data_IF_854131709076
#
_entry.id   IF_854131709076
#
_cell.length_a   1.000
_cell.length_b   1.000
_cell.length_c   1.000
_cell.angle_alpha   90.00
_cell.angle_beta   90.00
_cell.angle_gamma   90.00
#
_symmetry.space_group_name_H-M   'P 1'
#
loop_
_entity.id
_entity.type
_entity.pdbx_description
1 polymer ?
#
# COMPACT_ATOMS: atom_id res chain seq x y z
N UNK A 1 8.77 16.69 -8.27
CA UNK A 1 7.89 16.29 -8.94
C UNK A 1 7.84 15.03 -9.54
N UNK A 2 7.05 14.04 -9.47
CA UNK A 2 7.70 13.15 -10.20
C UNK A 2 6.95 12.81 -11.75
N UNK A 3 7.43 12.89 -12.80
CA UNK A 3 7.44 12.94 -14.05
C UNK A 3 7.62 12.13 -14.72
N UNK A 4 6.42 11.18 -14.90
CA UNK A 4 6.41 10.15 -15.87
C UNK A 4 6.86 10.81 -17.41
N UNK A 5 8.40 9.92 -18.28
CA UNK A 5 8.71 10.43 -19.59
C UNK A 5 8.74 9.29 -20.38
N UNK A 6 7.56 8.64 -21.32
CA UNK A 6 8.24 7.92 -22.31
C UNK A 6 9.18 8.79 -23.95
N UNK A 7 9.99 8.12 -23.99
CA UNK A 7 10.27 8.75 -25.85
C UNK A 7 10.79 10.14 -25.27
N UNK A 8 11.35 10.88 -24.24
CA UNK A 8 11.62 12.23 -23.76
C UNK A 8 10.38 13.38 -23.46
N UNK A 9 9.21 12.68 -24.11
CA UNK A 9 8.28 13.40 -23.86
C UNK A 9 7.70 13.04 -23.04
N UNK A 10 6.93 14.17 -21.69
CA UNK A 10 5.94 14.26 -21.33
C UNK A 10 4.66 13.18 -21.14
N UNK A 11 4.83 12.45 -20.85
CA UNK A 11 3.23 11.55 -20.79
C UNK A 11 1.81 11.94 -20.41
N UNK A 12 1.50 12.83 -21.27
CA UNK A 12 -0.02 12.79 -20.96
C UNK A 12 -1.30 11.90 -20.89
N UNK A 13 -0.52 11.26 -19.82
CA UNK A 13 -1.95 10.19 -19.84
C UNK A 13 -2.80 11.14 -18.87
N UNK A 14 -3.97 10.81 -19.77
CA UNK A 14 -5.65 11.38 -18.83
C UNK A 14 -5.59 11.53 -17.28
N UNK A 15 -4.87 10.74 -16.60
CA UNK A 15 -4.78 10.93 -15.56
C UNK A 15 -3.02 11.62 -14.96
N UNK A 16 -3.15 12.44 -14.07
CA UNK A 16 -1.73 13.23 -14.08
C UNK A 16 -1.51 12.83 -12.54
N UNK A 17 -1.91 11.64 -11.84
CA UNK A 17 -1.76 10.94 -10.52
C UNK A 17 -0.25 10.51 -10.49
N UNK A 18 0.61 11.52 -9.94
CA UNK A 18 2.33 11.65 -9.25
C UNK A 18 2.47 12.36 -8.06
N UNK A 19 3.31 11.71 -7.66
CA UNK A 19 3.45 12.79 -6.08
C UNK A 19 4.70 11.45 -5.19
N UNK A 20 4.86 11.63 -4.41
CA UNK A 20 5.83 11.24 -3.53
C UNK A 20 4.83 9.78 -2.95
N UNK A 21 5.14 8.66 -3.07
CA UNK A 21 4.33 7.25 -2.78
C UNK A 21 4.80 7.32 -1.31
N UNK A 22 5.79 6.06 -0.82
CA UNK A 22 6.06 5.82 0.52
C UNK A 22 7.15 6.80 0.62
N UNK A 23 7.20 7.40 2.22
CA UNK A 23 8.00 8.00 2.76
C UNK A 23 8.29 7.50 4.26
N UNK A 24 9.64 7.31 4.73
CA UNK A 24 9.64 6.60 5.98
C UNK A 24 11.38 7.03 6.44
N UNK A 25 11.65 7.10 7.84
CA UNK A 25 12.75 7.56 7.99
C UNK A 25 13.45 6.35 8.52
N UNK A 26 14.93 5.85 7.73
CA UNK A 26 15.44 5.00 8.00
C UNK A 26 16.93 5.14 7.80
N UNK A 27 17.94 4.59 8.88
CA UNK A 27 19.40 4.99 8.81
C UNK A 27 20.11 6.57 8.59
N UNK A 28 19.85 7.36 9.20
CA UNK A 28 19.82 8.95 9.71
C UNK A 28 19.07 9.33 8.17
N UNK A 29 18.42 9.21 7.42
CA UNK A 29 18.15 9.55 6.29
C UNK A 29 16.16 9.06 5.92
N UNK A 30 15.73 10.38 5.41
CA UNK A 30 14.63 10.19 4.64
C UNK A 30 14.45 9.86 3.73
N UNK A 31 13.85 8.41 3.71
CA UNK A 31 13.86 7.75 2.34
C UNK A 31 12.67 8.19 1.37
N UNK A 32 12.58 7.94 0.39
CA UNK A 32 11.62 7.99 -0.27
C UNK A 32 10.59 7.60 -1.65
N UNK A 33 10.11 6.79 -2.26
CA UNK A 33 9.22 6.57 -3.64
C UNK A 33 8.61 7.51 -3.88
N UNK A 34 8.78 7.51 -5.45
CA UNK A 34 7.49 8.20 -6.43
C UNK A 34 6.38 7.31 -6.29
N UNK A 35 5.17 8.07 -6.27
CA UNK A 35 4.06 7.10 -6.99
C UNK A 35 4.02 7.91 -8.75
N UNK A 36 3.87 6.32 -9.08
CA UNK A 36 3.86 6.33 -10.42
C UNK A 36 2.40 4.91 -10.88
N UNK A 37 1.56 5.27 -10.59
CA UNK A 37 0.33 3.80 -10.54
C UNK A 37 0.51 3.67 -11.85
N UNK A 38 0.66 4.02 -12.63
CA UNK A 38 0.31 3.71 -13.88
C UNK A 38 1.75 2.81 -14.58
N UNK A 39 2.09 2.58 -14.63
CA UNK A 39 4.32 2.69 -14.81
C UNK A 39 4.42 1.42 -13.76
N UNK A 40 4.36 0.30 -14.02
CA UNK A 40 5.19 -0.74 -12.60
C UNK A 40 6.56 -0.86 -13.35
N UNK A 41 7.03 -0.75 -14.09
CA UNK A 41 8.31 -1.28 -14.89
C UNK A 41 9.23 0.18 -15.21
N UNK A 42 10.56 0.29 -15.05
CA UNK A 42 11.23 0.90 -15.15
C UNK A 42 10.58 2.41 -15.53
N UNK A 43 9.78 3.07 -14.43
CA UNK A 43 9.86 4.22 -15.17
C UNK A 43 10.70 4.90 -14.13
N UNK A 44 10.11 6.03 -14.89
CA UNK A 44 11.98 7.10 -14.21
C UNK A 44 11.35 7.85 -12.96
N UNK A 45 10.86 7.05 -12.32
CA UNK A 45 10.67 7.30 -10.90
C UNK A 45 11.87 6.38 -9.73
N UNK A 46 12.34 7.63 -9.00
CA UNK A 46 13.58 7.14 -8.67
C UNK A 46 13.45 6.73 -6.61
N UNK A 47 14.22 6.34 -6.45
CA UNK A 47 14.35 6.57 -5.08
C UNK A 47 15.53 7.12 -4.51
N UNK A 48 14.70 7.84 -3.63
CA UNK A 48 15.37 9.62 -2.62
C UNK A 48 15.54 9.27 -1.61
N UNK A 49 16.78 9.40 -1.27
CA UNK A 49 16.95 10.03 0.02
C UNK A 49 17.50 11.05 0.57
N UNK A 50 17.17 12.18 1.66
CA UNK A 50 17.57 13.44 2.42
C UNK A 50 18.10 12.99 3.45
N UNK A 51 19.50 13.43 3.78
CA UNK A 51 20.00 13.60 4.90
C UNK A 51 19.66 14.64 5.92
N UNK A 52 20.61 14.68 7.00
CA UNK A 52 20.01 15.69 8.30
C UNK A 52 20.55 16.82 7.69
N UNK A 53 21.36 17.03 6.75
CA UNK A 53 21.53 18.60 6.00
C UNK A 53 20.67 18.66 4.64
N UNK A 54 19.94 18.37 4.86
CA UNK A 54 18.46 18.34 3.79
C UNK A 54 19.39 18.30 2.00
N UNK A 55 20.35 17.40 2.19
CA UNK A 55 20.96 17.51 0.73
C UNK A 55 20.04 15.64 0.09
N UNK A 56 19.90 16.24 -1.30
CA UNK A 56 19.06 14.93 -1.72
C UNK A 56 19.71 14.11 -2.62
N UNK A 57 19.78 12.94 -2.25
CA UNK A 57 20.42 12.09 -3.28
C UNK A 57 19.30 11.01 -4.31
N UNK A 58 19.61 10.96 -5.24
CA UNK A 58 18.84 10.23 -6.42
C UNK A 58 19.82 8.98 -6.61
N UNK A 59 18.79 7.84 -6.01
CA UNK A 59 19.76 6.58 -6.84
C UNK A 59 19.17 6.29 -7.84
N UNK A 60 19.86 5.39 -8.49
CA UNK A 60 19.78 4.59 -10.06
C UNK A 60 18.90 3.78 -10.04
N UNK A 61 18.85 3.41 -9.19
CA UNK A 61 17.26 2.30 -9.17
C UNK A 61 15.90 2.78 -9.32
N UNK A 62 15.17 2.22 -10.07
CA UNK A 62 13.49 2.85 -10.88
C UNK A 62 12.60 2.11 -10.70
N UNK A 63 12.10 1.85 -9.66
CA UNK A 63 10.61 1.17 -9.32
C UNK A 63 10.01 1.88 -8.72
N UNK A 64 8.76 2.70 -8.55
CA UNK A 64 7.58 3.43 -8.15
C UNK A 64 6.97 2.22 -7.16
N UNK A 65 6.33 3.31 -5.67
CA UNK A 65 5.30 2.55 -4.95
C UNK A 65 4.55 3.34 -4.36
N UNK A 66 3.79 2.96 -3.66
CA UNK A 66 2.74 3.54 -3.36
C UNK A 66 2.53 3.92 -1.42
N UNK A 67 1.77 4.73 -0.96
CA UNK A 67 1.96 4.78 0.49
C UNK A 67 2.31 4.12 1.53
N UNK A 68 1.49 2.29 1.53
CA UNK A 68 1.77 1.82 2.42
C UNK A 68 2.55 0.56 2.09
N UNK A 69 3.62 0.81 0.83
CA UNK A 69 4.67 -0.07 0.18
C UNK A 69 5.38 0.20 1.13
N UNK A 70 5.96 0.78 2.53
CA UNK A 70 7.12 0.43 3.30
C UNK A 70 6.78 -0.17 4.90
N UNK A 71 7.48 -0.98 5.43
CA UNK A 71 8.01 -1.78 6.48
C UNK A 71 9.24 -1.32 6.59
N UNK A 72 9.47 -1.23 8.47
CA UNK A 72 10.48 -1.52 8.65
C UNK A 72 10.66 -2.82 9.47
N UNK A 73 11.72 -3.13 8.75
CA UNK A 73 11.56 -4.76 9.01
C UNK A 73 12.21 -4.98 10.81
N UNK A 74 12.19 -5.65 11.55
CA UNK A 74 13.24 -4.90 12.76
C UNK A 74 13.80 -6.39 13.19
N UNK A 75 13.29 -7.61 12.42
CA UNK A 75 14.00 -8.60 12.40
C UNK A 75 15.40 -8.81 11.78
N UNK A 76 15.21 -8.15 10.39
CA UNK A 76 16.71 -8.54 10.13
C UNK A 76 17.32 -6.74 10.23
N UNK A 77 16.87 -6.06 10.81
CA UNK A 77 17.06 -4.59 10.46
C UNK A 77 17.31 -4.12 9.31
N UNK A 78 16.13 -3.75 8.23
CA UNK A 78 16.57 -3.62 7.02
C UNK A 78 15.22 -2.56 6.54
N UNK A 79 14.80 -1.25 5.78
CA UNK A 79 13.83 -1.17 5.48
C UNK A 79 13.22 -1.36 4.28
N UNK A 80 12.31 -2.16 4.16
CA UNK A 80 11.61 -2.82 2.61
C UNK A 80 10.99 -1.19 2.19
N UNK A 81 10.79 -0.99 0.87
CA UNK A 81 10.17 0.58 0.61
C UNK A 81 10.19 0.30 -0.86
N UNK A 82 8.80 0.00 -0.96
CA UNK A 82 8.78 -0.45 -2.96
C UNK A 82 9.44 -2.10 -3.09
N UNK A 83 10.09 -2.17 -4.07
CA UNK A 83 10.56 -2.86 -4.40
C UNK A 83 12.30 -3.15 -3.66
N UNK A 84 12.49 -1.99 -2.88
CA UNK A 84 13.85 -1.62 -2.29
C UNK A 84 14.24 -2.15 -0.73
N UNK A 85 15.13 -3.13 -0.77
CA UNK A 85 15.62 -3.50 0.50
C UNK A 85 16.88 -2.51 1.15
N UNK A 86 17.18 -1.84 2.12
CA UNK A 86 17.74 -1.17 2.78
C UNK A 86 17.97 -1.19 3.84
N UNK A 87 19.73 -1.84 3.84
CA UNK A 87 20.04 -1.96 5.31
C UNK A 87 20.26 -0.78 6.23
N UNK A 88 20.89 -1.30 7.33
CA UNK A 88 21.34 -0.01 8.42
C UNK A 88 22.39 0.84 8.10
N UNK A 89 22.63 0.84 7.09
CA UNK A 89 24.19 1.11 6.90
C UNK A 89 23.94 2.16 5.48
N UNK A 90 22.90 1.48 5.17
CA UNK A 90 22.03 2.90 3.60
C UNK A 90 22.03 1.81 2.67
N UNK A 91 22.74 0.85 2.39
CA UNK A 91 22.70 0.14 1.49
C UNK A 91 21.71 -0.57 0.50
N UNK A 92 21.80 -0.47 -0.74
CA UNK A 92 20.41 -1.17 -1.42
C UNK A 92 20.01 -1.90 -1.86
N UNK A 93 19.54 -2.52 -1.57
CA UNK A 93 19.12 -3.82 -2.48
C UNK A 93 18.29 -3.72 -3.49
N UNK A 94 17.27 -4.71 -4.50
CA UNK A 94 16.27 -4.17 -5.12
C UNK A 94 15.54 -5.64 -5.16
N UNK A 95 14.55 -5.77 -5.59
CA UNK A 95 13.51 -7.12 -5.91
C UNK A 95 13.83 -6.89 -7.64
N UNK A 96 14.20 -7.66 -8.14
CA UNK A 96 14.75 -7.53 -9.91
C UNK A 96 12.41 -7.00 -10.51
N UNK A 97 12.20 -5.71 -10.99
CA UNK A 97 11.61 -5.26 -11.37
C UNK A 97 10.76 -6.20 -13.18
N UNK A 98 11.72 -6.64 -13.52
CA UNK A 98 11.75 -7.60 -14.46
C UNK A 98 10.77 -9.44 -14.17
N UNK A 99 11.48 -9.49 -12.91
CA UNK A 99 11.34 -10.89 -12.41
C UNK A 99 10.12 -10.56 -11.66
N UNK A 100 9.73 -9.38 -11.12
CA UNK A 100 8.72 -9.39 -10.02
C UNK A 100 8.05 -7.95 -10.46
N UNK A 101 7.41 -7.70 -11.43
CA UNK A 101 6.29 -7.29 -12.39
C UNK A 101 5.57 -6.43 -11.31
N UNK A 102 5.36 -6.61 -10.65
CA UNK A 102 4.36 -5.71 -9.13
C UNK A 102 4.48 -4.73 -9.21
N UNK A 103 3.07 -4.08 -8.88
CA UNK A 103 2.94 -2.28 -8.32
C UNK A 103 2.57 -2.76 -6.77
N UNK A 104 3.48 -2.96 -5.88
CA UNK A 104 3.16 -3.23 -4.63
C UNK A 104 3.00 -1.96 -4.08
N UNK A 105 2.16 -2.24 -3.52
CA UNK A 105 0.91 -1.67 -2.52
C UNK A 105 1.00 -1.57 -0.81
N UNK A 106 1.41 -2.84 -0.58
CA UNK A 106 1.69 -3.19 0.65
C UNK A 106 2.66 -4.19 1.35
N UNK A 107 3.70 -4.28 2.13
CA UNK A 107 4.70 -4.80 2.63
C UNK A 107 3.81 -5.05 4.21
N UNK A 108 4.42 -6.70 4.91
CA UNK A 108 3.84 -7.25 5.68
C UNK A 108 4.79 -8.14 6.07
N UNK A 109 4.94 -7.90 7.18
CA UNK A 109 5.19 -9.16 8.59
C UNK A 109 4.78 -10.58 8.15
N UNK A 110 5.19 -11.37 8.28
CA UNK A 110 5.28 -13.19 7.77
C UNK A 110 4.98 -13.36 9.25
N UNK A 111 3.71 -14.28 9.05
CA UNK A 111 2.59 -14.27 10.44
C UNK A 111 3.39 -15.86 11.04
N UNK A 112 4.40 -16.54 10.34
CA UNK A 112 5.30 -17.61 11.01
C UNK A 112 6.46 -17.49 11.05
N UNK A 113 7.11 -17.18 10.08
CA UNK A 113 8.68 -16.70 10.11
C UNK A 113 9.33 -15.76 9.82
N UNK A 114 8.83 -14.97 10.66
CA UNK A 114 9.44 -13.18 10.41
C UNK A 114 10.60 -12.69 10.16
N UNK A 115 11.76 -13.54 10.69
CA UNK A 115 13.18 -13.33 10.95
C UNK A 115 13.66 -13.83 9.65
N UNK A 116 13.05 -14.47 8.46
CA UNK A 116 13.36 -14.83 6.98
C UNK A 116 12.75 -14.13 6.32
N UNK A 117 11.50 -14.21 6.06
CA UNK A 117 10.19 -13.63 5.39
C UNK A 117 9.11 -12.38 5.56
N UNK A 118 8.77 -11.73 4.43
CA UNK A 118 7.97 -10.93 4.61
C UNK A 118 6.88 -11.15 3.62
N UNK A 119 5.75 -10.95 3.38
CA UNK A 119 4.53 -10.58 2.39
C UNK A 119 4.64 -9.29 1.66
N UNK A 120 4.60 -9.49 0.43
CA UNK A 120 4.12 -8.21 -0.22
C UNK A 120 2.87 -8.59 -0.92
N UNK A 121 2.12 -7.36 -1.22
CA UNK A 121 0.57 -7.45 -2.02
C UNK A 121 0.75 -6.44 -3.03
N UNK A 122 0.17 -6.52 -3.78
CA UNK A 122 -0.12 -5.58 -5.09
C UNK A 122 -1.14 -5.26 -5.77
N UNK A 123 -0.83 -3.96 -6.38
CA UNK A 123 -2.73 -3.72 -7.04
C UNK A 123 -2.97 -5.03 -7.75
N UNK A 124 -2.57 -5.68 -8.13
CA UNK A 124 -3.20 -6.23 -9.23
C UNK A 124 -3.59 -7.77 -8.68
N UNK A 125 -3.83 -7.57 -7.37
CA UNK A 125 -4.54 -9.10 -6.60
C UNK A 125 -3.52 -10.55 -6.56
N UNK A 126 -2.11 -9.44 -6.51
CA UNK A 126 -1.08 -10.57 -6.71
C UNK A 126 -0.65 -10.52 -4.91
N UNK A 127 -0.54 -11.90 -4.43
CA UNK A 127 0.03 -12.27 -3.26
C UNK A 127 1.38 -12.83 -2.97
N UNK A 128 2.65 -12.60 -2.67
CA UNK A 128 4.17 -12.93 -2.37
C UNK A 128 4.72 -13.03 -1.48
N UNK A 129 5.50 -14.05 -1.06
CA UNK A 129 6.39 -14.16 -0.40
C UNK A 129 8.04 -13.98 -0.39
N UNK A 130 8.32 -12.81 0.07
CA UNK A 130 9.60 -13.20 -0.02
C UNK A 130 11.06 -13.39 0.88
N UNK A 131 12.01 -13.55 0.43
CA UNK A 131 13.54 -13.76 1.77
C UNK A 131 13.86 -12.68 1.99
N UNK A 132 14.12 -12.22 3.07
CA UNK A 132 14.43 -10.71 3.49
C UNK A 132 16.13 -10.82 3.27
N UNK A 133 16.45 -11.42 3.31
CA UNK A 133 18.18 -11.60 3.11
C UNK A 133 18.80 -12.18 1.35
N UNK A 134 17.68 -12.96 0.90
CA UNK A 134 18.18 -13.36 -0.37
C UNK A 134 17.43 -12.37 -1.75
N UNK A 135 16.25 -11.86 -1.28
CA UNK A 135 15.16 -11.20 -2.19
C UNK A 135 14.84 -12.25 -3.12
N UNK A 136 14.82 -13.17 -2.82
CA UNK A 136 14.10 -14.31 -3.68
C UNK A 136 12.84 -14.44 -3.42
N UNK A 137 11.80 -14.32 -4.07
CA UNK A 137 10.47 -14.54 -3.66
C UNK A 137 9.40 -15.66 -4.43
N UNK A 138 8.77 -16.47 -3.96
CA UNK A 138 7.70 -16.85 -4.57
C UNK A 138 6.20 -15.87 -4.32
N UNK A 139 5.53 -16.28 -5.24
CA UNK A 139 4.05 -15.81 -5.54
C UNK A 139 3.19 -16.91 -5.35
N UNK A 140 2.67 -16.80 -3.95
CA UNK A 140 1.59 -17.72 -3.10
C UNK A 140 0.63 -17.75 -3.86
N UNK A 141 -0.27 -16.73 -4.22
CA UNK A 141 -1.51 -16.27 -4.54
C UNK A 141 -1.62 -15.95 -5.65
N UNK A 142 -2.26 -16.15 -6.31
CA UNK A 142 -2.95 -15.33 -7.60
C UNK A 142 -4.56 -14.87 -7.53
N UNK A 143 -4.95 -13.86 -7.18
CA UNK A 143 -6.38 -13.45 -6.86
C UNK A 143 -6.87 -14.16 -5.23
N UNK A 144 -6.43 -13.71 -4.27
CA UNK A 144 -6.56 -15.06 -2.97
C UNK A 144 -8.12 -14.03 -2.85
N UNK A 145 -8.67 -13.02 -2.94
CA UNK A 145 -9.72 -12.15 -2.54
C UNK A 145 -10.33 -11.56 -3.57
N UNK A 146 -11.87 -11.00 -3.87
CA UNK A 146 -12.26 -10.60 -4.52
C UNK A 146 -11.88 -8.75 -4.99
N UNK A 147 -11.62 -8.85 -5.98
CA UNK A 147 -11.79 -7.56 -6.64
C UNK A 147 -10.47 -7.01 -6.80
N UNK A 148 -9.79 -5.95 -6.85
CA UNK A 148 -8.30 -5.99 -7.39
C UNK A 148 -8.01 -3.93 -6.76
N UNK A 149 -7.25 -3.65 -7.64
CA UNK A 149 -6.30 -2.46 -7.07
C UNK A 149 -6.03 -2.55 -5.35
N UNK A 150 -5.07 -3.16 -5.23
CA UNK A 150 -4.23 -4.09 -4.08
C UNK A 150 -4.34 -2.27 -3.26
N UNK A 151 -4.52 -2.37 -2.14
CA UNK A 151 -4.43 -0.67 -1.16
C UNK A 151 -3.09 -1.25 0.09
N UNK A 152 -3.74 -1.76 1.14
CA UNK A 152 -2.63 -1.71 2.35
C UNK A 152 -2.61 -2.69 2.68
N UNK A 153 -2.12 -3.30 3.87
CA UNK A 153 -2.09 -4.16 4.39
C UNK A 153 -1.19 -4.32 5.80
N UNK A 154 -1.46 -4.81 6.81
CA UNK A 154 -1.25 -5.27 7.66
C UNK A 154 -0.80 -5.93 8.44
N UNK A 155 0.32 -6.92 9.31
CA UNK A 155 0.26 -8.16 10.11
C UNK A 155 0.14 -8.00 11.20
N UNK A 156 -0.87 -8.43 11.93
CA UNK A 156 -1.16 -8.53 13.52
C UNK A 156 -2.06 -9.43 13.83
N UNK A 157 -2.29 -9.86 15.06
CA UNK A 157 -2.99 -10.30 15.96
C UNK A 157 -2.94 -12.17 15.33
N UNK A 158 -2.23 -12.45 14.99
CA UNK A 158 -1.97 -13.59 14.07
C UNK A 158 -2.92 -13.74 12.60
N UNK A 159 -2.82 -12.43 12.19
CA UNK A 159 -3.63 -12.30 10.94
C UNK A 159 -3.00 -11.36 9.86
N UNK A 160 -3.19 -11.71 8.45
CA UNK A 160 -2.27 -10.31 7.75
C UNK A 160 -3.94 -9.95 6.91
N UNK A 161 -3.91 -8.58 7.36
CA UNK A 161 -5.24 -7.39 6.98
C UNK A 161 -4.81 -7.20 5.39
N UNK A 162 -5.73 -7.61 4.61
CA UNK A 162 -5.41 -6.65 3.23
C UNK A 162 -6.90 -5.99 2.80
N UNK A 163 -6.79 -4.76 1.68
CA UNK A 163 -7.73 -4.60 0.97
C UNK A 163 -7.23 -3.78 -0.04
N UNK A 164 -8.37 -3.72 -0.87
CA UNK A 164 -8.31 -3.44 -2.49
C UNK A 164 -9.70 -2.31 -2.34
N UNK A 165 -9.40 -1.31 -3.44
CA UNK A 165 -10.96 -0.91 -3.63
C UNK A 165 -11.34 -0.59 -5.27
N UNK A 166 -11.25 -2.64 -5.22
CA UNK A 166 -11.75 -2.58 -6.38
C UNK A 166 -12.19 -2.38 -7.78
N UNK A 167 -11.27 -1.16 -8.13
CA UNK A 167 -10.76 -1.07 -9.30
C UNK A 167 -10.42 -1.91 -10.43
N UNK A 168 -10.57 -2.06 -11.51
CA UNK A 168 -9.83 -2.52 -12.54
C UNK A 168 -8.45 -2.40 -12.81
N UNK A 169 -7.80 -3.02 -12.88
CA UNK A 169 -6.17 -2.75 -13.27
C UNK A 169 -6.11 -2.66 -14.69
N UNK A 170 -5.89 -1.09 -14.86
CA UNK A 170 -5.61 -1.18 -16.86
C UNK A 170 -3.94 -0.82 -16.75
N UNK A 171 -3.17 -1.75 -16.02
CA UNK A 171 -1.89 -2.01 -16.47
C UNK A 171 -1.12 -3.58 -15.77
N UNK A 172 -2.02 -4.18 -15.60
CA UNK A 172 -1.24 -5.45 -15.25
C UNK A 172 -0.75 -6.12 -16.47
N UNK A 173 0.74 -6.02 -16.64
CA UNK A 173 1.74 -6.78 -17.97
C UNK A 173 1.34 -8.25 -18.33
N UNK A 174 1.27 -9.33 -17.21
CA UNK A 174 0.79 -10.34 -17.34
C UNK A 174 -0.15 -11.05 -17.79
N UNK A 175 -1.12 -10.04 -17.05
CA UNK A 175 -2.95 -9.82 -17.35
C UNK A 175 -3.73 -8.85 -18.26
N UNK A 176 -3.76 -9.38 -19.41
CA UNK A 176 -3.82 -8.25 -20.23
C UNK A 176 -5.94 -8.31 -20.46
N UNK A 177 -5.96 -9.56 -20.10
CA UNK A 177 -7.63 -9.51 -19.57
C UNK A 177 -8.41 -8.33 -18.86
N UNK A 178 -7.32 -7.75 -17.97
CA UNK A 178 -7.98 -7.02 -16.69
C UNK A 178 -7.78 -5.47 -17.66
N UNK A 179 -7.45 -5.70 -18.58
CA UNK A 179 -7.02 -3.91 -19.44
C UNK A 179 -8.32 -3.52 -20.01
N UNK A 180 -9.03 -4.81 -20.26
CA UNK A 180 -10.36 -3.87 -21.69
C UNK A 180 -11.87 -4.23 -20.38
N UNK A 181 -11.54 -4.87 -19.37
CA UNK A 181 -12.54 -4.21 -18.05
C UNK A 181 -13.00 -2.80 -18.27
N UNK A 182 -14.21 -2.69 -18.84
CA UNK A 182 -14.61 -1.18 -18.49
C UNK A 182 -14.86 -0.65 -17.22
N UNK A 183 -13.68 0.32 -17.47
CA UNK A 183 -14.28 1.33 -16.17
C UNK A 183 -15.07 2.37 -16.08
N UNK A 184 -16.45 1.27 -17.08
CA UNK A 184 -18.02 1.79 -16.20
C UNK A 184 -18.44 1.40 -14.90
N UNK A 185 -17.95 2.67 -13.95
CA UNK A 185 -18.46 2.86 -12.88
C UNK A 185 -19.64 3.58 -12.82
N UNK A 186 -20.65 3.53 -13.48
CA UNK A 186 -21.66 4.04 -13.76
C UNK A 186 -22.93 3.02 -13.17
N UNK A 187 -23.00 1.95 -13.23
CA UNK A 187 -23.95 1.40 -12.60
C UNK A 187 -23.56 -0.04 -11.73
N UNK A 188 -22.37 0.00 -11.19
CA UNK A 188 -22.62 -0.55 -10.50
C UNK A 188 -21.53 0.17 -9.22
N UNK A 189 -22.10 0.37 -7.68
CA UNK A 189 -21.40 1.37 -6.97
C UNK A 189 -20.25 0.49 -6.88
N UNK A 190 -18.81 1.50 -6.85
CA UNK A 190 -17.78 1.23 -6.24
C UNK A 190 -17.50 0.56 -5.09
N UNK A 191 -18.29 0.82 -4.02
CA UNK A 191 -18.42 -0.32 -2.77
C UNK A 191 -18.67 -1.04 -2.58
N UNK A 192 -19.27 -1.83 -3.88
CA UNK A 192 -19.34 -3.28 -3.85
C UNK A 192 -18.57 -4.22 -4.75
N UNK A 193 -17.14 -3.43 -4.87
CA UNK A 193 -16.25 -4.00 -5.55
C UNK A 193 -15.09 -4.07 -4.64
N UNK A 194 -15.04 -3.48 -4.05
CA UNK A 194 -13.57 -3.73 -3.03
C UNK A 194 -14.20 -4.41 -2.08
N UNK A 195 -12.69 -4.87 -1.29
CA UNK A 195 -12.19 -5.96 -0.33
C UNK A 195 -11.48 -5.68 0.78
N UNK A 196 -12.18 -5.75 2.17
CA UNK A 196 -11.17 -6.10 3.15
C UNK A 196 -11.04 -7.59 3.59
N UNK A 197 -9.69 -8.26 4.03
CA UNK A 197 -9.93 -9.17 4.03
C UNK A 197 -8.63 -9.67 4.71
N UNK A 198 -8.73 -10.77 5.62
CA UNK A 198 -7.89 -11.35 5.97
C UNK A 198 -7.16 -12.90 5.68
N UNK A 199 -5.54 -13.06 6.22
CA UNK A 199 -5.25 -14.35 5.72
C UNK A 199 -4.57 -14.79 7.09
N UNK A 200 -5.04 -16.15 7.83
CA UNK A 200 -4.49 -16.25 8.72
C UNK A 200 -3.66 -17.76 8.70
N UNK A 201 -2.33 -17.99 7.26
CA UNK A 201 -1.59 -18.53 6.86
C UNK A 201 -1.84 -19.71 6.37
N UNK A 202 -3.36 -19.96 6.05
CA UNK A 202 -3.82 -20.95 5.55
C UNK A 202 -5.17 -20.84 4.54
N UNK A 203 -6.08 -19.67 4.63
CA UNK A 203 -7.09 -19.51 4.33
C UNK A 203 -7.53 -18.07 4.55
N UNK A 204 -7.98 -17.90 3.51
CA UNK A 204 -8.67 -16.29 3.22
C UNK A 204 -9.98 -15.78 3.46
N UNK A 205 -10.13 -14.85 4.29
CA UNK A 205 -11.96 -14.62 4.69
C UNK A 205 -11.77 -13.27 4.45
N UNK A 206 -12.75 -13.16 3.94
CA UNK A 206 -13.74 -12.25 3.45
C UNK A 206 -14.47 -11.40 5.12
N UNK A 207 -13.85 -10.10 5.26
CA UNK A 207 -14.72 -9.40 6.51
C UNK A 207 -15.48 -8.84 5.33
N UNK A 208 -15.59 -7.54 4.76
CA UNK A 208 -16.56 -7.10 4.39
C UNK A 208 -16.27 -6.78 2.48
N UNK A 209 -16.98 -6.50 2.09
CA UNK A 209 -17.25 -5.66 0.45
C UNK A 209 -18.04 -4.46 0.30
N UNK A 210 -16.84 -3.92 0.32
CA UNK A 210 -16.46 -2.34 0.37
C UNK A 210 -14.87 -1.65 -0.26
N UNK A 211 -15.16 -0.63 -0.14
CA UNK A 211 -13.42 0.31 -0.96
C UNK A 211 -12.75 0.49 0.36
N UNK A 212 -11.62 0.22 0.23
CA UNK A 212 -10.69 0.42 1.55
C UNK A 212 -9.34 0.64 1.00
N UNK A 213 -9.15 2.26 1.11
CA UNK A 213 -7.90 2.61 0.67
C UNK A 213 -6.36 2.29 1.15
N UNK A 214 -7.03 2.31 2.43
CA UNK A 214 -5.68 2.02 3.60
C UNK A 214 -5.70 1.02 4.36
N UNK A 215 -5.18 -0.05 4.87
CA UNK A 215 -5.08 -1.13 5.92
C UNK A 215 -3.32 -0.28 6.78
N UNK A 216 -3.44 -0.36 7.69
CA UNK A 216 -2.35 -0.08 8.45
C UNK A 216 -2.42 -0.34 10.05
N UNK A 217 -1.62 0.08 10.87
CA UNK A 217 -1.15 -0.73 12.35
C UNK A 217 0.00 -0.01 12.74
N UNK A 218 0.06 -0.28 14.41
CA UNK A 218 1.19 0.78 14.58
C UNK A 218 2.72 0.62 13.94
N UNK A 219 3.14 1.67 13.12
CA UNK A 219 4.30 2.04 12.45
C UNK A 219 5.35 2.31 13.61
N UNK A 220 5.26 1.57 14.62
CA UNK A 220 6.96 1.91 15.86
C UNK A 220 8.26 1.62 14.57
N UNK A 221 9.06 2.58 14.88
CA UNK A 221 10.51 2.18 14.89
C UNK A 221 10.77 1.22 16.01
N UNK A 222 9.79 1.04 17.05
CA UNK A 222 10.51 0.11 17.77
C UNK A 222 10.54 -1.37 17.81
N UNK A 223 10.93 -2.40 18.23
CA UNK A 223 11.31 -3.82 18.02
C UNK A 223 10.19 -4.15 18.71
N UNK A 224 9.29 -3.35 19.57
CA UNK A 224 8.23 -3.66 20.31
C UNK A 224 6.33 -3.66 19.41
N UNK A 225 6.77 -3.31 17.97
CA UNK A 225 5.50 -4.01 17.11
C UNK A 225 6.24 -4.97 16.93
N UNK A 226 5.62 -6.19 17.43
CA UNK A 226 5.98 -7.48 17.42
C UNK A 226 4.45 -7.91 16.48
N UNK A 227 3.15 -6.94 16.45
CA UNK A 227 2.05 -7.27 15.90
C UNK A 227 1.31 -8.56 16.27
N UNK A 228 1.81 -9.05 17.47
CA UNK A 228 1.12 -10.04 18.46
C UNK A 228 -0.44 -9.34 18.94
N UNK A 229 -0.76 -8.22 19.29
CA UNK A 229 -2.10 -7.79 20.23
C UNK A 229 -1.77 -6.38 19.46
N UNK A 230 -1.05 -5.63 18.37
CA UNK A 230 -1.26 -4.60 17.83
C UNK A 230 -2.57 -4.31 17.02
N UNK A 231 -3.16 -2.61 17.47
CA UNK A 231 -4.44 -3.12 16.70
C UNK A 231 -4.31 -2.62 14.93
N UNK A 232 -5.10 -3.23 14.42
CA UNK A 232 -5.46 -2.89 12.90
C UNK A 232 -6.24 -1.83 12.37
N UNK A 233 -5.83 -0.59 12.05
CA UNK A 233 -7.10 0.13 11.26
C UNK A 233 -6.97 -0.29 9.40
N UNK A 234 -8.37 -0.41 9.37
CA UNK A 234 -8.76 0.05 7.49
C UNK A 234 -9.36 1.07 7.19
N UNK A 235 -9.44 1.95 6.73
CA UNK A 235 -9.82 2.56 6.28
C UNK A 235 -10.83 3.40 5.03
N UNK A 236 -11.81 3.00 4.97
CA UNK A 236 -12.56 3.05 3.18
C UNK A 236 -13.69 4.25 3.27
N UNK A 237 -14.50 3.72 2.36
CA UNK A 237 -15.83 4.52 1.76
C UNK A 237 -16.85 3.78 0.76
N UNK A 238 -18.00 4.56 1.27
CA UNK A 238 -19.17 4.57 0.47
C UNK A 238 -19.51 5.89 0.10
N UNK A 239 -20.96 5.97 -0.90
CA UNK A 239 -21.53 7.25 -1.26
C UNK A 239 -21.83 8.08 0.17
N UNK A 240 -22.16 7.41 1.15
CA UNK A 240 -22.57 7.98 2.02
C UNK A 240 -21.81 8.32 3.61
N UNK A 241 -20.88 7.21 3.70
CA UNK A 241 -19.93 7.32 4.85
C UNK A 241 -18.64 7.42 4.51
N UNK A 242 -17.59 8.02 5.43
CA UNK A 242 -16.53 7.20 5.80
C UNK A 242 -16.44 5.79 6.93
N UNK A 243 -15.79 4.89 6.28
CA UNK A 243 -15.72 3.65 7.39
C UNK A 243 -14.38 4.10 7.55
N UNK A 244 -14.09 3.52 8.84
CA UNK A 244 -13.18 2.86 10.11
C UNK A 244 -13.46 1.65 10.42
N UNK A 245 -12.62 0.50 10.10
CA UNK A 245 -12.57 -0.29 10.81
C UNK A 245 -11.23 -0.78 11.81
N UNK A 246 -12.27 -1.59 12.79
CA UNK A 246 -10.88 -1.35 13.47
C UNK A 246 -10.89 -3.03 13.90
N UNK A 247 -9.08 -3.58 14.16
CA UNK A 247 -9.47 -5.17 14.63
C UNK A 247 -8.62 -5.10 15.92
N UNK A 248 -9.14 -5.37 16.82
CA UNK A 248 -8.72 -6.11 17.96
C UNK A 248 -9.52 -7.07 18.59
N UNK A 249 -8.44 -8.21 19.02
CA UNK A 249 -9.11 -9.02 19.76
C UNK A 249 -8.76 -9.90 18.87
N UNK A 250 -8.71 -9.66 17.33
CA UNK A 250 -9.31 -10.94 16.37
C UNK A 250 -10.82 -9.93 16.02
N UNK A 251 -11.39 -9.20 16.72
CA UNK A 251 -12.59 -8.75 15.84
C UNK A 251 -12.66 -7.21 15.46
N UNK A 252 -13.51 -8.03 14.26
CA UNK A 252 -13.63 -6.01 13.81
C UNK A 252 -14.70 -5.53 14.01
N UNK A 253 -14.30 -4.01 14.79
CA UNK A 253 -15.45 -3.28 15.04
C UNK A 253 -15.37 -2.31 14.09
N UNK A 254 -16.98 -1.53 13.31
CA UNK A 254 -16.65 -0.76 12.20
C UNK A 254 -17.19 0.48 13.23
N UNK A 255 -16.78 1.89 12.82
CA UNK A 255 -17.18 3.03 12.77
C UNK A 255 -17.44 4.00 11.29
N UNK A 256 -18.76 4.36 11.45
CA UNK A 256 -19.13 4.96 10.18
C UNK A 256 -19.19 6.13 10.65
N UNK A 257 -18.53 7.08 9.88
CA UNK A 257 -18.03 8.73 10.09
C UNK A 257 -18.78 9.55 9.01
N UNK A 258 -19.62 10.69 9.01
CA UNK A 258 -20.42 11.33 8.09
C UNK A 258 -19.85 11.57 7.06
N UNK A 259 -19.88 11.56 5.91
CA UNK A 259 -19.23 12.44 4.69
C UNK A 259 -19.91 13.53 4.44
N UNK A 260 -19.17 14.63 5.01
CA UNK A 260 -19.95 15.83 5.01
C UNK A 260 -19.97 16.36 3.99
N UNK A 261 -18.84 16.82 2.63
CA UNK A 261 -18.91 16.95 1.40
C UNK A 261 -18.21 15.73 0.62
N UNK A 262 -19.44 15.76 -0.09
CA UNK A 262 -19.51 14.56 -1.66
C UNK A 262 -18.79 15.28 -2.52
N UNK A 263 -17.70 15.48 -3.00
CA UNK A 263 -17.27 15.74 -4.27
C UNK A 263 -17.33 14.38 -4.64
N UNK A 264 -18.05 13.75 -5.45
CA UNK A 264 -18.52 12.84 -6.09
C UNK A 264 -17.59 13.47 -7.79
N UNK A 265 -16.56 13.33 -8.34
CA UNK A 265 -15.98 13.11 -9.32
C UNK A 265 -16.96 12.32 -10.37
N UNK A 266 -17.85 12.66 -10.84
CA UNK A 266 -18.71 11.88 -11.59
C UNK A 266 -18.22 11.45 -12.84
N UNK A 267 -17.24 12.62 -13.69
CA UNK A 267 -16.04 11.84 -14.51
C UNK A 267 -15.56 10.64 -14.22
N UNK A 268 -15.11 10.05 -13.22
CA UNK A 268 -14.23 9.21 -12.99
C UNK A 268 -15.07 8.33 -12.43
N UNK A 269 -16.25 8.48 -11.93
CA UNK A 269 -17.11 7.42 -10.39
C UNK A 269 -16.66 7.10 -9.57
N UNK A 270 -15.35 8.36 -8.98
CA UNK A 270 -14.88 8.19 -7.74
C UNK A 270 -15.07 8.95 -7.04
N UNK A 271 -15.56 8.66 -5.47
CA UNK A 271 -15.38 9.53 -4.52
C UNK A 271 -13.98 10.38 -4.37
N UNK A 272 -13.88 11.76 -4.71
CA UNK A 272 -12.22 12.52 -4.61
C UNK A 272 -11.78 12.52 -3.59
N UNK A 273 -12.12 10.99 -2.36
CA UNK A 273 -11.75 11.35 -1.31
C UNK A 273 -10.87 10.03 -1.05
N UNK A 274 -9.39 10.32 -1.05
CA UNK A 274 -8.64 9.36 -0.32
C UNK A 274 -8.59 9.11 0.94
N UNK A 275 -9.08 9.12 2.14
CA UNK A 275 -8.87 8.88 3.07
C UNK A 275 -7.46 8.07 3.73
N UNK A 276 -6.41 8.55 4.01
CA UNK A 276 -5.29 8.04 5.17
C UNK A 276 -5.35 7.53 6.28
N UNK A 277 -4.83 7.07 6.96
CA UNK A 277 -4.92 6.83 8.76
C UNK A 277 -3.29 6.26 8.71
N UNK A 278 -2.66 7.05 10.07
CA UNK A 278 -1.11 6.99 10.40
C UNK A 278 -1.12 6.97 11.89
N UNK A 279 -0.20 5.84 12.25
CA UNK A 279 0.00 6.33 13.51
C UNK A 279 1.04 7.12 13.84
N UNK A 280 1.11 8.26 14.79
CA UNK A 280 1.87 9.51 14.72
C UNK A 280 2.10 9.10 15.93
N UNK A 281 2.24 8.32 16.84
CA UNK A 281 3.03 7.73 18.15
C UNK A 281 2.59 7.96 19.34
N UNK A 282 2.57 7.59 20.61
CA UNK A 282 2.26 7.75 21.68
C UNK A 282 0.47 6.72 21.78
N UNK A 283 0.27 6.44 20.46
CA UNK A 283 -0.76 5.76 20.18
C UNK A 283 -1.85 6.27 19.68
N UNK A 284 -1.59 7.80 19.24
CA UNK A 284 -2.25 8.56 18.39
C UNK A 284 -2.41 7.94 17.08
N UNK A 285 -3.58 8.42 16.38
CA UNK A 285 -3.76 8.34 14.97
C UNK A 285 -4.18 9.81 14.37
N UNK A 286 -3.24 9.76 12.82
CA UNK A 286 -3.95 10.85 12.28
C UNK A 286 -4.22 10.32 11.34
N UNK A 287 -5.80 10.78 10.76
CA UNK A 287 -6.48 10.81 9.55
C UNK A 287 -6.57 11.92 8.61
N UNK A 288 -5.85 11.61 7.72
CA UNK A 288 -6.53 12.95 6.43
C UNK A 288 -7.35 12.66 5.80
N UNK A 289 -8.39 14.04 5.72
CA UNK A 289 -9.56 13.81 4.59
C UNK A 289 -9.88 15.06 4.08
N UNK A 290 -9.52 15.14 2.87
CA UNK A 290 -10.41 16.37 2.17
C UNK A 290 -9.39 17.73 3.13
N UNK A 291 -7.63 17.37 2.91
CA UNK A 291 -7.00 18.17 3.57
C UNK A 291 -7.56 18.75 4.92
N UNK A 292 -8.42 18.29 5.63
CA UNK A 292 -8.26 17.93 7.09
C UNK A 292 -7.89 17.12 7.64
N UNK A 293 -7.67 17.44 8.77
CA UNK A 293 -7.19 16.35 9.66
C UNK A 293 -7.38 16.32 10.75
N UNK A 294 -7.63 14.68 11.31
CA UNK A 294 -8.49 14.65 12.48
C UNK A 294 -7.19 13.61 13.26
N UNK A 295 -7.03 13.76 14.49
CA UNK A 295 -6.14 13.14 15.41
C UNK A 295 -7.01 12.14 16.41
N UNK A 296 -6.96 11.19 16.80
CA UNK A 296 -7.82 10.07 17.76
C UNK A 296 -6.83 9.41 18.73
N UNK A 297 -7.21 9.94 19.68
CA UNK A 297 -6.25 9.51 20.58
C UNK A 297 -6.42 7.99 20.70
#
# INVERSE_FOLDING_TARGET
>A
YSQSRKDGKFFKAGHEECGIGAVIPWADKLWMVTYAPHQPRGSEHKLYSIDNDLNMTIHAESVGGTPAARMIHAESQQLFIAHYAIDKDGNIRVIDPKKMPARVTAIMRHLTDPENYIYLYDMENMFYEVNVHTLEFTRLFEDPIPGYHGKGGFTAQGKVVVSNNGETSAGHLDRPEHWQVSQDFSNKGPEDRGCLATFDGKTWQVIERRQYTEVTGPEGVAPTANGKDDPVWAIGWDKRSLRLQVMEGGEFTTFLLPKGCLNNDAKHGWFTEWPRIRDIGEQDLLMDMHGLFFSFP
#
